data_IF_850197536973
#
_entry.id   IF_850197536973
#
_cell.length_a   1.000
_cell.length_b   1.000
_cell.length_c   1.000
_cell.angle_alpha   90.00
_cell.angle_beta   90.00
_cell.angle_gamma   90.00
#
_symmetry.space_group_name_H-M   'P 1'
#
loop_
_entity.id
_entity.type
_entity.pdbx_description
1 polymer ?
#
# COMPACT_ATOMS: atom_id res chain seq x y z
N UNK A 1 19.52 13.03 -72.02
CA UNK A 1 17.03 12.70 -72.11
C UNK A 1 17.13 11.38 -70.51
N UNK A 2 18.19 10.51 -70.68
CA UNK A 2 17.66 9.36 -69.73
C UNK A 2 17.68 9.46 -68.03
N UNK A 3 18.74 10.28 -67.96
CA UNK A 3 19.06 10.68 -66.05
C UNK A 3 17.96 11.54 -65.63
N UNK A 4 17.84 12.67 -66.91
CA UNK A 4 16.81 13.62 -66.44
C UNK A 4 15.42 13.03 -65.85
N UNK A 5 14.81 12.03 -66.84
CA UNK A 5 13.83 11.12 -66.24
C UNK A 5 13.99 10.31 -65.15
N UNK A 6 15.29 9.73 -64.64
CA UNK A 6 15.51 9.10 -63.84
C UNK A 6 15.39 10.52 -62.33
N UNK A 7 16.06 10.98 -62.92
CA UNK A 7 15.78 12.38 -61.48
C UNK A 7 14.55 12.59 -60.99
N UNK A 8 13.44 12.92 -62.21
CA UNK A 8 11.88 13.27 -62.20
C UNK A 8 11.14 11.74 -61.69
N UNK A 9 11.73 10.97 -61.92
CA UNK A 9 11.30 9.96 -61.09
C UNK A 9 11.58 9.47 -59.54
N UNK A 10 12.74 9.69 -58.97
CA UNK A 10 13.40 9.69 -58.27
C UNK A 10 12.95 10.80 -57.25
N UNK A 11 12.32 12.36 -57.66
CA UNK A 11 12.15 13.19 -56.55
C UNK A 11 10.44 12.92 -57.16
N UNK A 12 9.67 12.36 -57.55
CA UNK A 12 8.65 12.02 -57.46
C UNK A 12 8.01 10.69 -57.03
N UNK A 13 9.23 9.44 -56.44
CA UNK A 13 8.99 8.53 -55.46
C UNK A 13 9.54 9.09 -54.33
N UNK A 14 10.34 10.34 -53.83
CA UNK A 14 10.51 11.34 -52.55
C UNK A 14 9.12 11.60 -52.01
N UNK A 15 8.34 12.08 -53.17
CA UNK A 15 7.26 12.81 -52.38
C UNK A 15 5.89 12.16 -52.24
N UNK A 16 6.03 10.80 -52.29
CA UNK A 16 5.36 9.72 -51.81
C UNK A 16 5.34 9.18 -50.49
N UNK A 17 6.39 9.20 -50.33
CA UNK A 17 6.78 8.39 -48.95
C UNK A 17 6.72 9.84 -47.95
N UNK A 18 7.16 11.06 -48.29
CA UNK A 18 6.33 12.13 -46.88
C UNK A 18 5.37 12.05 -46.30
N UNK A 19 4.42 11.56 -47.33
CA UNK A 19 2.71 11.92 -46.75
C UNK A 19 2.31 10.22 -46.08
N UNK A 20 2.99 8.75 -46.10
CA UNK A 20 2.89 7.95 -45.61
C UNK A 20 3.13 7.77 -43.93
N UNK A 21 3.96 8.81 -42.97
CA UNK A 21 4.66 9.00 -41.86
C UNK A 21 3.70 10.20 -41.03
N UNK A 22 2.51 10.91 -41.84
CA UNK A 22 1.77 11.49 -41.14
C UNK A 22 0.70 11.20 -40.19
N UNK A 23 0.14 9.90 -40.06
CA UNK A 23 -0.68 9.12 -39.10
C UNK A 23 -0.09 8.85 -37.52
N UNK A 24 0.52 10.01 -37.28
CA UNK A 24 1.20 10.25 -35.96
C UNK A 24 0.24 9.18 -34.56
N UNK A 25 1.13 8.88 -34.09
CA UNK A 25 0.53 7.31 -32.93
C UNK A 25 -0.43 8.59 -32.00
N UNK A 26 -1.56 7.73 -32.36
CA UNK A 26 -2.78 7.52 -31.58
C UNK A 26 -2.92 7.89 -30.15
N UNK A 27 -2.19 8.89 -28.82
CA UNK A 27 -2.10 8.81 -27.52
C UNK A 27 -3.50 9.00 -27.14
N UNK A 28 -4.09 7.96 -26.36
CA UNK A 28 -5.31 8.26 -25.55
C UNK A 28 -4.90 8.10 -23.58
N UNK A 29 -4.97 9.23 -23.17
CA UNK A 29 -4.74 8.87 -22.13
C UNK A 29 -6.29 8.48 -21.39
N UNK A 30 -5.90 7.73 -20.22
CA UNK A 30 -7.43 6.70 -19.55
C UNK A 30 -6.95 7.24 -18.53
N UNK A 31 -7.79 7.92 -17.55
CA UNK A 31 -7.93 8.13 -16.32
C UNK A 31 -8.82 7.32 -15.45
N UNK A 32 -7.81 6.52 -14.94
CA UNK A 32 -7.66 5.22 -14.40
C UNK A 32 -8.87 5.79 -12.89
N UNK A 33 -8.84 7.00 -12.43
CA UNK A 33 -9.20 7.57 -10.91
C UNK A 33 -10.48 7.47 -11.59
N UNK A 34 -10.94 8.13 -12.84
CA UNK A 34 -12.25 8.15 -12.54
C UNK A 34 -13.15 6.71 -13.34
N UNK A 35 -12.00 6.01 -13.96
CA UNK A 35 -13.08 4.52 -14.38
C UNK A 35 -13.45 3.77 -13.03
N UNK A 36 -12.12 3.84 -11.74
CA UNK A 36 -12.51 2.90 -10.76
C UNK A 36 -13.66 3.07 -9.56
N UNK A 37 -14.09 4.95 -9.81
CA UNK A 37 -14.75 5.59 -8.38
C UNK A 37 -16.01 4.62 -9.40
N UNK A 38 -16.28 4.37 -10.96
CA UNK A 38 -17.57 4.41 -11.29
C UNK A 38 -17.88 2.59 -11.59
N UNK A 39 -16.87 1.70 -11.08
CA UNK A 39 -17.05 0.35 -11.06
C UNK A 39 -17.71 0.12 -9.48
N UNK A 40 -18.14 -0.41 -9.09
CA UNK A 40 -18.95 -0.60 -7.88
C UNK A 40 -18.05 -1.70 -7.32
N UNK A 41 -17.69 -2.95 -7.93
CA UNK A 41 -16.82 -4.00 -7.52
C UNK A 41 -15.27 -3.02 -6.65
N UNK A 42 -14.98 -1.90 -6.82
CA UNK A 42 -13.66 -1.74 -7.30
C UNK A 42 -13.68 -1.03 -5.63
N UNK A 43 -15.19 -0.07 -5.22
CA UNK A 43 -15.26 0.44 -4.51
C UNK A 43 -15.84 -0.21 -3.01
N UNK A 44 -16.61 -1.26 -3.54
CA UNK A 44 -16.78 -2.50 -2.45
C UNK A 44 -15.94 -3.21 -2.02
N UNK A 45 -14.54 -3.80 -3.00
CA UNK A 45 -13.06 -4.18 -2.40
C UNK A 45 -12.31 -3.10 -1.41
N UNK A 46 -11.88 -1.48 -1.87
CA UNK A 46 -12.08 -0.81 -0.81
C UNK A 46 -12.16 -0.61 0.53
N UNK A 47 -13.61 -0.62 0.34
CA UNK A 47 -13.97 -0.52 1.47
C UNK A 47 -14.70 -1.80 2.70
N UNK A 48 -14.14 -2.95 1.88
CA UNK A 48 -14.03 -4.29 2.80
C UNK A 48 -12.49 -4.05 3.56
N UNK A 49 -11.35 -3.41 2.39
CA UNK A 49 -9.88 -3.48 2.83
C UNK A 49 -9.60 -2.03 3.94
N UNK A 50 -10.60 -1.44 4.04
CA UNK A 50 -10.96 -0.11 4.97
C UNK A 50 -11.14 -0.42 5.95
N UNK A 51 -12.14 -1.33 6.05
CA UNK A 51 -13.17 -1.89 7.17
C UNK A 51 -12.04 -2.85 8.23
N UNK A 52 -11.89 -3.75 7.41
CA UNK A 52 -10.07 -4.74 7.75
C UNK A 52 -9.50 -3.66 8.69
N UNK A 53 -8.88 -2.83 8.09
CA UNK A 53 -7.67 -2.22 8.77
C UNK A 53 -8.13 -1.31 9.93
N UNK A 54 -9.15 -1.31 9.81
CA UNK A 54 -10.20 0.05 10.74
C UNK A 54 -9.91 -0.96 12.20
N UNK A 55 -10.38 -2.24 11.67
CA UNK A 55 -10.88 -3.19 13.24
C UNK A 55 -9.34 -4.11 13.42
N UNK A 56 -8.26 -3.99 12.20
CA UNK A 56 -6.94 -4.39 13.01
C UNK A 56 -6.80 -3.44 14.08
N UNK A 57 -6.71 -1.70 13.68
CA UNK A 57 -6.37 -0.79 14.19
C UNK A 57 -6.79 -0.65 16.24
N UNK A 58 -8.04 -0.71 15.93
CA UNK A 58 -8.83 -1.26 16.54
C UNK A 58 -9.00 -2.19 18.01
N UNK A 59 -8.21 -3.35 17.79
CA UNK A 59 -7.78 -4.56 18.15
C UNK A 59 -6.01 -4.23 19.08
N UNK A 60 -5.51 -3.50 18.12
CA UNK A 60 -4.33 -2.72 18.55
C UNK A 60 -4.09 -1.84 19.15
N UNK A 61 -4.91 -1.38 19.81
CA UNK A 61 -5.46 0.11 20.26
C UNK A 61 -5.99 -0.65 21.87
N UNK A 62 -7.01 -1.44 21.61
CA UNK A 62 -7.25 -2.39 22.77
C UNK A 62 -6.29 -3.25 23.49
N UNK A 63 -5.49 -3.77 22.67
CA UNK A 63 -4.40 -4.32 23.41
C UNK A 63 -3.70 -3.30 24.05
N UNK A 64 -2.99 -2.48 23.46
CA UNK A 64 -2.40 -1.32 24.16
C UNK A 64 -2.72 -0.69 25.08
N UNK A 65 -3.80 -0.42 25.32
CA UNK A 65 -4.28 0.00 26.60
C UNK A 65 -4.62 -0.76 27.66
N UNK A 66 -4.77 -2.17 27.68
CA UNK A 66 -4.74 -3.18 28.46
C UNK A 66 -3.40 -3.43 28.74
N UNK A 67 -2.22 -3.29 27.84
CA UNK A 67 -0.81 -3.59 28.60
C UNK A 67 -0.53 -2.11 29.42
N UNK A 68 -1.41 -1.23 28.89
CA UNK A 68 -0.72 0.58 29.89
C UNK A 68 -1.37 0.05 31.46
N UNK A 69 -2.36 -0.09 31.44
CA UNK A 69 -3.57 -0.66 32.87
C UNK A 69 -2.55 -1.77 33.64
N UNK A 70 -1.60 -2.76 33.07
CA UNK A 70 -1.39 -3.99 33.71
C UNK A 70 -0.04 -2.72 34.03
N UNK A 71 1.13 -1.85 33.60
CA UNK A 71 2.00 -0.89 33.91
C UNK A 71 1.37 -0.28 34.91
N UNK A 72 0.53 0.26 35.08
CA UNK A 72 0.17 1.55 35.92
C UNK A 72 -0.37 0.56 37.73
N UNK A 73 -0.58 -0.78 37.63
CA UNK A 73 -1.31 -1.55 37.86
C UNK A 73 0.45 -1.96 38.49
N UNK A 74 1.16 -2.21 38.47
CA UNK A 74 2.56 -3.04 38.29
C UNK A 74 3.29 -1.79 39.26
N UNK A 75 3.06 -0.70 38.87
CA UNK A 75 3.87 0.50 39.60
C UNK A 75 3.25 0.51 40.54
N UNK A 76 1.95 0.99 41.01
CA UNK A 76 1.08 1.20 41.94
C UNK A 76 1.29 0.30 43.13
N UNK A 77 1.53 -1.12 42.77
CA UNK A 77 1.18 -2.19 43.70
C UNK A 77 2.85 -2.86 43.99
N UNK A 78 3.70 -1.66 43.40
CA UNK A 78 5.36 -2.74 43.50
C UNK A 78 5.96 -2.24 44.72
N UNK A 79 5.76 -1.57 45.14
CA UNK A 79 5.75 -1.28 46.82
C UNK A 79 5.47 -2.29 48.10
N UNK A 80 4.99 -3.33 47.37
CA UNK A 80 4.07 -4.42 48.56
C UNK A 80 3.87 -5.45 47.54
N UNK A 81 5.18 -5.61 46.69
CA UNK A 81 4.77 -7.14 45.66
C UNK A 81 6.53 -7.38 45.99
N UNK A 82 7.08 -8.81 45.99
CA UNK A 82 8.22 -9.51 46.01
C UNK A 82 8.83 -9.28 45.18
N UNK A 83 10.24 -9.32 45.10
CA UNK A 83 11.25 -9.36 43.38
C UNK A 83 10.53 -9.64 42.75
N UNK A 84 10.67 -11.02 43.06
CA UNK A 84 10.24 -12.17 42.20
C UNK A 84 8.84 -12.08 41.53
N UNK A 85 8.15 -11.87 42.34
CA UNK A 85 6.61 -11.50 41.50
C UNK A 85 6.71 -10.11 40.46
N UNK A 86 7.43 -9.25 40.87
CA UNK A 86 7.75 -8.02 40.13
C UNK A 86 8.43 -8.29 38.63
N UNK A 87 9.36 -9.18 38.98
CA UNK A 87 9.94 -9.84 37.78
C UNK A 87 9.13 -10.73 36.52
N UNK A 88 8.29 -11.40 37.52
CA UNK A 88 7.31 -12.06 36.54
C UNK A 88 6.25 -11.21 36.02
N UNK A 89 5.67 -10.51 36.66
CA UNK A 89 4.68 -9.53 36.03
C UNK A 89 5.23 -8.39 35.00
N UNK A 90 6.73 -7.86 35.27
CA UNK A 90 7.20 -7.62 34.58
C UNK A 90 7.84 -8.72 32.81
N UNK A 91 8.19 -9.79 33.35
CA UNK A 91 7.87 -10.23 31.66
C UNK A 91 7.02 -10.48 31.13
N UNK A 92 5.72 -10.51 31.94
CA UNK A 92 4.66 -10.95 30.94
C UNK A 92 4.09 -9.55 30.50
N UNK A 93 4.49 -8.48 30.98
CA UNK A 93 4.16 -7.17 30.24
C UNK A 93 5.19 -7.16 29.10
N UNK A 94 6.26 -7.25 29.09
CA UNK A 94 7.53 -7.60 27.93
C UNK A 94 6.60 -8.60 26.59
N UNK A 95 5.82 -9.74 27.37
CA UNK A 95 5.94 -10.46 26.26
C UNK A 95 4.23 -9.80 25.67
N UNK A 96 3.73 -9.80 26.08
CA UNK A 96 2.56 -9.06 25.72
C UNK A 96 2.71 -7.79 24.68
N UNK A 97 3.53 -7.05 25.20
CA UNK A 97 4.31 -5.72 24.05
C UNK A 97 4.82 -6.52 23.20
N UNK A 98 5.38 -7.68 23.01
CA UNK A 98 6.37 -8.17 22.09
C UNK A 98 4.86 -8.67 20.91
N UNK A 99 4.34 -9.59 21.31
CA UNK A 99 2.98 -10.26 20.79
C UNK A 99 2.15 -8.75 20.48
N UNK A 100 2.10 -7.73 20.89
CA UNK A 100 1.26 -6.53 20.27
C UNK A 100 2.03 -6.21 19.19
N UNK A 101 3.37 -5.89 19.44
CA UNK A 101 4.50 -5.22 18.04
C UNK A 101 4.15 -6.79 17.09
N UNK A 102 4.07 -7.45 17.37
CA UNK A 102 4.22 -8.74 16.66
C UNK A 102 3.19 -8.59 15.41
N UNK A 103 1.50 -8.30 16.14
CA UNK A 103 0.56 -8.43 15.26
C UNK A 103 0.76 -7.14 14.70
N UNK A 104 0.51 -6.22 14.76
CA UNK A 104 1.08 -4.77 14.50
C UNK A 104 1.70 -5.17 12.76
N UNK A 105 2.94 -5.67 13.22
CA UNK A 105 4.04 -6.10 11.64
C UNK A 105 2.98 -7.07 10.89
N UNK A 106 2.45 -8.20 11.34
CA UNK A 106 1.76 -9.07 10.76
C UNK A 106 1.09 -8.37 9.82
N UNK A 107 0.18 -7.30 10.05
CA UNK A 107 -1.12 -6.55 9.61
C UNK A 107 -0.28 -5.43 8.81
N UNK A 108 0.74 -4.82 9.40
CA UNK A 108 0.75 -3.37 8.54
C UNK A 108 2.14 -3.20 8.39
N UNK A 109 3.21 -4.16 8.33
CA UNK A 109 4.64 -4.76 7.95
C UNK A 109 4.83 -4.74 7.09
N UNK A 110 6.13 -4.59 6.15
CA UNK A 110 6.82 -4.73 4.78
C UNK A 110 6.36 -6.03 4.04
N UNK A 111 6.09 -7.18 4.71
CA UNK A 111 5.20 -8.18 4.12
C UNK A 111 3.74 -8.72 4.58
N UNK A 112 2.82 -7.12 5.09
CA UNK A 112 2.00 -7.49 6.18
C UNK A 112 0.63 -8.08 4.98
N UNK A 113 -0.32 -8.57 5.94
CA UNK A 113 -1.43 -7.94 5.34
C UNK A 113 -2.14 -7.13 4.56
N UNK A 114 -1.91 -6.12 4.58
CA UNK A 114 -2.01 -4.69 4.64
C UNK A 114 -0.85 -3.81 3.41
#
# INVERSE_FOLDING_TARGET
MRKEFLFIFLNLFLGITIQAQTRGTKLGYIDMEYILQNVPNYIEAQNQLEQKAQKWKQEIEAKKNEINKLKEALKAEKALLTKGLIEERNSEIDFLEKENLEYQQKRFGPNGDL
#
